data_IF_364024305471
#
_entry.id   IF_364024305471
#
_cell.length_a   1.000
_cell.length_b   1.000
_cell.length_c   1.000
_cell.angle_alpha   90.00
_cell.angle_beta   90.00
_cell.angle_gamma   90.00
#
_symmetry.space_group_name_H-M   'P 1'
#
loop_
_entity.id
_entity.type
_entity.pdbx_description
1 polymer ?
#
# COMPACT_ATOMS: atom_id res chain seq x y z
N UNK A 1 -85.71 82.16 -20.41
CA UNK A 1 -86.16 82.71 -18.90
C UNK A 1 -85.05 80.75 -18.77
N UNK A 2 -83.59 80.69 -18.70
CA UNK A 2 -82.62 81.04 -18.60
C UNK A 2 -83.11 80.96 -16.62
N UNK A 3 -82.46 80.72 -16.08
CA UNK A 3 -80.33 80.41 -16.17
C UNK A 3 -80.62 79.29 -14.88
N UNK A 4 -79.54 78.39 -14.20
CA UNK A 4 -77.82 78.20 -14.88
C UNK A 4 -77.55 77.48 -14.06
N UNK A 5 -76.53 76.15 -14.58
CA UNK A 5 -75.41 76.41 -14.51
C UNK A 5 -74.27 75.50 -13.13
N UNK A 6 -73.55 74.71 -13.03
CA UNK A 6 -72.37 74.30 -12.21
C UNK A 6 -72.12 72.42 -12.30
N UNK A 7 -71.71 72.21 -13.29
CA UNK A 7 -70.38 72.01 -13.63
C UNK A 7 -69.75 71.05 -12.82
N UNK A 8 -69.02 69.68 -12.78
CA UNK A 8 -68.27 69.10 -13.63
C UNK A 8 -67.59 67.43 -13.62
N UNK A 9 -67.44 67.39 -14.60
CA UNK A 9 -67.34 66.03 -15.31
C UNK A 9 -65.63 65.82 -14.53
N UNK A 10 -65.24 64.86 -14.55
CA UNK A 10 -64.64 63.67 -14.49
C UNK A 10 -62.98 63.89 -13.67
N UNK A 11 -63.41 62.90 -12.02
CA UNK A 11 -62.32 62.12 -11.95
C UNK A 11 -61.92 60.62 -11.99
N UNK A 12 -60.91 60.33 -12.50
CA UNK A 12 -60.67 58.96 -12.64
C UNK A 12 -59.75 59.21 -11.61
N UNK A 13 -59.57 57.90 -10.44
CA UNK A 13 -58.65 57.62 -9.49
C UNK A 13 -58.78 56.49 -9.02
N UNK A 14 -58.46 55.90 -9.80
CA UNK A 14 -58.03 53.96 -9.37
C UNK A 14 -56.69 54.86 -8.56
N UNK A 15 -56.84 55.15 -7.42
CA UNK A 15 -55.59 54.87 -6.02
C UNK A 15 -55.83 53.74 -5.73
N UNK A 16 -55.22 52.50 -5.35
CA UNK A 16 -53.68 52.46 -4.90
C UNK A 16 -52.05 52.47 -5.73
N UNK A 17 -51.46 53.21 -6.16
CA UNK A 17 -50.19 52.80 -6.79
C UNK A 17 -49.96 51.23 -5.89
N UNK A 18 -49.36 50.34 -6.72
CA UNK A 18 -48.40 49.71 -6.28
C UNK A 18 -47.02 50.01 -5.58
N UNK A 19 -47.25 49.84 -4.67
CA UNK A 19 -45.50 50.68 -3.38
C UNK A 19 -45.77 49.84 -2.19
N UNK A 20 -45.33 48.65 -2.19
CA UNK A 20 -44.58 47.61 -1.24
C UNK A 20 -44.24 46.27 -1.72
N UNK A 21 -42.83 46.75 -2.23
CA UNK A 21 -41.81 45.12 -2.26
C UNK A 21 -40.50 45.23 -3.24
N UNK A 22 -40.38 46.85 -3.73
CA UNK A 22 -39.31 46.70 -4.99
C UNK A 22 -37.90 46.92 -3.83
N UNK A 23 -37.53 47.22 -2.81
CA UNK A 23 -36.35 47.80 -2.40
C UNK A 23 -35.82 46.93 -1.88
N UNK A 24 -36.11 45.91 -0.97
CA UNK A 24 -35.72 44.97 0.12
C UNK A 24 -35.98 43.73 -0.74
N UNK A 25 -36.81 43.27 -1.32
CA UNK A 25 -36.79 42.01 -2.53
C UNK A 25 -35.36 41.64 -3.53
N UNK A 26 -35.17 43.05 -3.99
CA UNK A 26 -33.88 43.10 -4.61
C UNK A 26 -32.64 42.40 -4.56
N UNK A 27 -32.33 42.95 -3.15
CA UNK A 27 -31.55 42.70 -2.10
C UNK A 27 -30.95 41.59 -2.01
N UNK A 28 -32.50 40.98 -1.34
CA UNK A 28 -31.95 39.76 -0.94
C UNK A 28 -32.13 38.28 -1.62
N UNK A 29 -32.73 38.77 -2.98
CA UNK A 29 -32.91 37.99 -4.54
C UNK A 29 -31.13 37.43 -4.84
N UNK A 30 -30.48 38.80 -4.77
CA UNK A 30 -29.27 39.05 -5.80
C UNK A 30 -28.08 38.12 -4.27
N UNK A 31 -28.47 38.26 -2.90
CA UNK A 31 -27.86 37.44 -2.10
C UNK A 31 -27.88 35.84 -1.90
N UNK A 32 -29.21 35.24 -2.24
CA UNK A 32 -30.01 34.33 -2.73
C UNK A 32 -29.32 33.72 -3.65
N UNK A 33 -29.24 34.44 -4.61
CA UNK A 33 -28.44 33.91 -6.27
C UNK A 33 -27.00 33.57 -6.07
N UNK A 34 -26.20 34.26 -5.14
CA UNK A 34 -25.01 34.52 -5.20
C UNK A 34 -24.77 33.11 -4.30
N UNK A 35 -25.44 32.91 -3.09
CA UNK A 35 -25.34 32.04 -2.14
C UNK A 35 -26.13 30.34 -3.37
N UNK A 36 -26.68 30.24 -4.25
CA UNK A 36 -27.45 29.61 -5.08
C UNK A 36 -25.77 29.31 -6.07
N UNK A 37 -25.41 30.17 -6.64
CA UNK A 37 -23.99 29.73 -7.24
C UNK A 37 -22.89 29.50 -6.55
N UNK A 38 -22.54 29.67 -5.24
CA UNK A 38 -21.65 29.42 -4.38
C UNK A 38 -21.74 27.78 -4.14
N UNK A 39 -23.18 27.43 -3.98
CA UNK A 39 -23.21 26.33 -3.43
C UNK A 39 -23.38 25.11 -5.14
N UNK A 40 -23.71 25.10 -5.76
CA UNK A 40 -23.55 25.02 -7.05
C UNK A 40 -21.88 24.52 -7.01
N UNK A 41 -21.22 25.57 -7.44
CA UNK A 41 -20.02 25.62 -7.32
C UNK A 41 -19.32 24.39 -6.38
N UNK A 42 -19.71 24.22 -5.40
CA UNK A 42 -19.29 23.61 -3.91
C UNK A 42 -19.53 22.12 -4.32
N UNK A 43 -20.95 21.75 -4.72
CA UNK A 43 -21.36 20.61 -4.91
C UNK A 43 -20.85 19.79 -5.99
N UNK A 44 -20.15 20.73 -7.28
CA UNK A 44 -19.42 20.13 -8.44
C UNK A 44 -18.13 19.74 -7.83
N UNK A 45 -17.69 20.40 -7.20
CA UNK A 45 -16.23 20.15 -6.21
C UNK A 45 -16.05 18.82 -5.63
N UNK A 46 -17.27 18.67 -4.61
CA UNK A 46 -17.27 17.56 -3.93
C UNK A 46 -17.89 16.36 -4.56
N UNK A 47 -18.61 16.87 -5.92
CA UNK A 47 -19.09 15.78 -6.51
C UNK A 47 -17.46 14.97 -7.31
N UNK A 48 -16.51 16.08 -7.58
CA UNK A 48 -15.45 15.50 -8.38
C UNK A 48 -14.80 14.69 -7.15
N UNK A 49 -14.39 15.10 -5.87
CA UNK A 49 -13.41 14.66 -5.52
C UNK A 49 -14.22 13.39 -5.05
N UNK A 50 -15.19 13.48 -4.59
CA UNK A 50 -16.23 12.20 -4.32
C UNK A 50 -15.46 11.03 -5.14
N UNK A 51 -15.72 11.46 -6.88
CA UNK A 51 -15.83 10.65 -8.05
C UNK A 51 -14.00 10.15 -8.05
N UNK A 52 -13.02 11.33 -7.58
CA UNK A 52 -11.42 11.13 -7.21
C UNK A 52 -11.48 9.61 -6.30
N UNK A 53 -12.24 9.92 -5.09
CA UNK A 53 -11.78 8.99 -3.97
C UNK A 53 -12.39 8.00 -4.25
N UNK A 54 -13.54 7.11 -4.97
CA UNK A 54 -13.90 6.46 -5.55
C UNK A 54 -13.04 5.52 -6.53
N UNK A 55 -12.52 5.99 -7.56
CA UNK A 55 -11.73 5.82 -8.37
C UNK A 55 -10.17 5.53 -7.37
N UNK A 56 -9.79 5.92 -6.65
CA UNK A 56 -8.76 5.42 -5.51
C UNK A 56 -9.43 4.12 -4.61
N UNK A 57 -10.17 4.77 -4.34
CA UNK A 57 -10.82 3.10 -3.34
C UNK A 57 -11.28 1.95 -4.05
N UNK A 58 -11.45 2.11 -5.37
CA UNK A 58 -11.51 0.94 -6.10
C UNK A 58 -10.42 0.32 -6.76
N UNK A 59 -9.03 1.41 -7.35
CA UNK A 59 -7.93 0.46 -7.17
C UNK A 59 -7.14 0.06 -6.11
N UNK A 60 -7.64 0.25 -4.92
CA UNK A 60 -6.49 0.15 -3.87
C UNK A 60 -7.61 -1.61 -3.47
N UNK A 61 -8.90 -1.60 -3.78
CA UNK A 61 -9.51 -2.80 -3.36
C UNK A 61 -9.23 -3.97 -4.44
N UNK A 62 -9.05 -3.48 -5.38
CA UNK A 62 -8.64 -4.43 -6.59
C UNK A 62 -7.06 -4.82 -6.57
N UNK A 63 -6.04 -3.84 -5.97
CA UNK A 63 -4.80 -4.27 -5.42
C UNK A 63 -4.45 -5.05 -4.03
N UNK A 64 -5.55 -4.95 -3.37
CA UNK A 64 -5.70 -5.83 -1.99
C UNK A 64 -6.09 -7.33 -2.73
N UNK A 65 -7.13 -7.42 -3.26
CA UNK A 65 -7.01 -8.53 -3.79
C UNK A 65 -6.21 -9.31 -4.57
N UNK A 66 -5.74 -8.74 -5.65
CA UNK A 66 -4.62 -9.32 -5.74
C UNK A 66 -3.34 -9.75 -4.74
N UNK A 67 -2.66 -8.93 -4.14
CA UNK A 67 -2.15 -9.53 -3.01
C UNK A 67 -2.76 -10.35 -2.50
N UNK A 68 -3.69 -10.44 -1.73
CA UNK A 68 -4.39 -11.69 -0.90
C UNK A 68 -4.51 -12.85 -1.70
N UNK A 69 -5.57 -12.89 -3.01
CA UNK A 69 -5.00 -14.11 -3.89
C UNK A 69 -3.24 -14.98 -4.00
N UNK A 70 -2.69 -13.54 -4.01
CA UNK A 70 -1.10 -14.04 -4.51
C UNK A 70 -0.71 -14.88 -3.43
N UNK A 71 -1.18 -14.10 -1.89
CA UNK A 71 -0.74 -14.35 -0.49
C UNK A 71 -1.41 -15.60 -0.48
N UNK A 72 -2.18 -16.43 -0.84
CA UNK A 72 -3.34 -17.51 -0.67
C UNK A 72 -2.24 -18.39 -1.57
N UNK A 73 -2.18 -18.29 -2.63
CA UNK A 73 -1.91 -19.28 -3.27
C UNK A 73 0.16 -19.61 -3.30
N UNK A 74 0.59 -18.65 -2.47
CA UNK A 74 1.92 -18.95 -2.41
C UNK A 74 1.88 -19.81 -0.70
N UNK A 75 0.68 -19.71 0.02
CA UNK A 75 0.85 -20.51 1.36
C UNK A 75 0.68 -21.99 1.18
N UNK A 76 -0.38 -22.14 0.26
CA UNK A 76 -0.76 -23.52 0.03
C UNK A 76 0.43 -24.00 -0.77
N UNK A 77 0.85 -23.55 -1.96
CA UNK A 77 2.13 -24.14 -2.08
C UNK A 77 3.47 -24.12 -1.52
N UNK A 78 3.40 -23.38 -0.44
CA UNK A 78 4.61 -23.50 0.48
C UNK A 78 3.67 -24.74 1.99
N UNK A 79 3.35 -25.00 2.49
CA UNK A 79 2.42 -26.05 3.56
C UNK A 79 3.51 -26.50 3.64
N UNK A 80 3.81 -26.53 4.91
CA UNK A 80 4.67 -27.98 5.35
C UNK A 80 6.41 -27.43 5.45
N UNK A 81 6.51 -26.73 4.43
CA UNK A 81 8.07 -26.54 4.57
C UNK A 81 8.59 -25.60 5.30
N UNK A 82 7.93 -25.07 6.96
CA UNK A 82 8.48 -24.18 7.27
C UNK A 82 8.74 -22.91 7.08
N UNK A 83 8.09 -22.39 5.89
CA UNK A 83 7.99 -20.97 5.17
C UNK A 83 6.37 -20.38 5.79
N UNK A 84 6.69 -18.96 5.78
CA UNK A 84 5.31 -17.96 6.33
C UNK A 84 5.24 -17.38 5.50
N UNK A 85 3.98 -17.17 4.83
CA UNK A 85 4.14 -15.81 3.71
C UNK A 85 3.36 -14.78 4.30
N UNK A 86 3.41 -13.23 4.12
CA UNK A 86 2.56 -12.35 5.01
C UNK A 86 2.77 -11.02 3.72
N UNK A 87 1.43 -10.27 4.12
CA UNK A 87 1.44 -9.03 2.89
C UNK A 87 2.39 -7.96 3.99
N UNK A 88 3.24 -7.10 3.20
CA UNK A 88 3.56 -5.81 4.23
C UNK A 88 3.72 -4.72 3.28
N UNK A 89 3.44 -3.40 3.69
CA UNK A 89 3.77 -2.02 2.43
C UNK A 89 3.25 -2.60 0.95
N UNK A 90 2.09 -3.15 0.72
CA UNK A 90 1.88 -3.65 -0.91
C UNK A 90 2.42 -4.27 -1.62
N UNK A 91 3.51 -5.21 -0.81
CA UNK A 91 4.12 -6.37 -1.16
C UNK A 91 4.01 -7.65 -0.75
N UNK A 92 4.36 -8.77 -1.42
CA UNK A 92 4.44 -10.24 -0.88
C UNK A 92 5.29 -10.68 -0.15
N UNK A 93 5.64 -11.15 0.53
CA UNK A 93 6.90 -11.90 1.29
C UNK A 93 6.60 -13.40 1.60
N UNK A 94 7.72 -13.90 1.41
CA UNK A 94 7.70 -15.28 1.98
C UNK A 94 9.06 -14.97 3.06
N UNK A 95 8.62 -15.56 4.73
CA UNK A 95 9.93 -16.20 5.22
C UNK A 95 10.17 -17.04 5.24
N UNK A 96 11.92 -17.65 5.65
CA UNK A 96 12.21 -18.82 6.16
C UNK A 96 12.89 -18.21 7.40
N UNK A 97 12.36 -18.87 8.58
CA UNK A 97 13.42 -18.97 9.57
C UNK A 97 14.67 -19.54 9.31
N UNK A 98 16.15 -18.48 9.65
CA UNK A 98 17.11 -19.04 9.53
C UNK A 98 17.81 -20.26 9.79
N UNK A 99 17.36 -21.12 10.76
CA UNK A 99 17.29 -22.67 11.31
C UNK A 99 16.90 -23.47 10.26
N UNK A 100 16.17 -23.28 9.45
CA UNK A 100 15.78 -23.97 8.36
C UNK A 100 16.64 -23.75 7.44
N UNK A 101 16.83 -22.68 7.01
CA UNK A 101 18.27 -22.51 6.16
C UNK A 101 19.67 -22.41 6.53
N UNK A 102 19.99 -22.29 7.48
CA UNK A 102 21.27 -22.47 8.19
C UNK A 102 21.94 -23.19 9.06
N UNK A 103 22.65 -23.75 9.64
CA UNK A 103 23.26 -24.47 10.69
C UNK A 103 23.62 -22.53 12.00
N UNK A 104 23.56 -22.83 12.80
CA UNK A 104 24.04 -22.29 14.06
C UNK A 104 25.25 -21.35 13.66
N UNK A 105 25.50 -20.14 13.46
CA UNK A 105 26.17 -19.01 12.80
C UNK A 105 26.84 -19.18 11.09
N UNK A 106 26.05 -20.07 10.93
CA UNK A 106 26.91 -20.29 9.11
C UNK A 106 25.98 -19.41 8.47
N UNK A 107 26.18 -19.54 7.11
CA UNK A 107 25.88 -18.71 6.08
C UNK A 107 26.36 -20.08 4.83
N UNK A 108 26.32 -21.68 4.92
CA UNK A 108 26.61 -22.29 4.28
C UNK A 108 24.89 -22.66 4.39
N UNK A 109 24.42 -22.91 3.44
CA UNK A 109 22.88 -23.76 3.03
C UNK A 109 22.83 -25.25 3.48
N UNK A 110 22.02 -25.43 4.78
CA UNK A 110 21.75 -27.11 5.10
C UNK A 110 20.97 -28.06 3.97
N UNK A 111 21.51 -29.00 3.47
CA UNK A 111 21.06 -29.70 2.59
C UNK A 111 19.37 -29.87 2.47
N UNK A 112 18.51 -29.45 3.71
CA UNK A 112 17.54 -30.05 3.64
C UNK A 112 16.46 -28.70 3.38
N UNK A 113 17.32 -28.00 3.68
CA UNK A 113 16.50 -26.34 2.74
C UNK A 113 16.33 -26.17 1.22
N UNK A 114 17.45 -26.98 0.25
CA UNK A 114 17.68 -26.85 -0.76
C UNK A 114 16.10 -27.06 -1.47
N UNK A 115 15.16 -28.23 -0.70
CA UNK A 115 14.10 -29.02 -1.60
C UNK A 115 13.41 -27.54 -1.47
N UNK A 116 12.73 -26.80 0.00
CA UNK A 116 11.97 -25.65 0.41
C UNK A 116 12.56 -24.83 -0.96
N UNK A 117 13.55 -24.58 -1.11
CA UNK A 117 14.34 -23.34 -1.98
C UNK A 117 13.40 -23.58 -3.16
N UNK A 118 13.80 -24.93 -3.80
CA UNK A 118 13.37 -25.08 -4.64
C UNK A 118 11.90 -25.08 -5.26
N UNK A 119 11.30 -25.30 -4.01
CA UNK A 119 9.80 -25.04 -4.47
C UNK A 119 9.53 -23.57 -4.53
N UNK A 120 9.98 -22.74 -3.64
CA UNK A 120 10.33 -20.94 -3.46
C UNK A 120 10.55 -21.05 -5.28
N UNK A 121 11.50 -21.28 -5.35
CA UNK A 121 11.94 -21.17 -7.27
C UNK A 121 11.07 -21.01 -8.40
N UNK A 122 10.10 -22.36 -7.89
CA UNK A 122 9.69 -22.80 -9.07
C UNK A 122 8.08 -22.00 -9.36
N UNK A 123 8.42 -21.36 -8.21
CA UNK A 123 6.53 -20.36 -7.69
C UNK A 123 7.21 -18.88 -8.24
N UNK A 124 8.44 -18.78 -8.23
CA UNK A 124 8.58 -17.56 -8.50
C UNK A 124 9.36 -17.49 -10.01
N UNK A 125 9.34 -18.73 -10.84
CA UNK A 125 9.37 -19.14 -12.10
C UNK A 125 7.48 -18.88 -12.66
N UNK A 126 6.74 -18.88 -12.10
CA UNK A 126 5.37 -19.47 -12.67
C UNK A 126 4.47 -18.40 -12.09
N UNK A 127 3.90 -18.35 -10.51
CA UNK A 127 3.12 -17.70 -10.22
C UNK A 127 3.27 -16.03 -10.13
N UNK A 128 4.72 -15.70 -9.83
CA UNK A 128 5.50 -14.45 -9.65
C UNK A 128 6.35 -14.22 -11.37
N UNK A 129 6.39 -14.83 -12.47
CA UNK A 129 7.26 -14.57 -13.33
C UNK A 129 6.84 -12.95 -13.95
N UNK A 130 7.96 -12.62 -14.23
CA UNK A 130 7.93 -10.87 -14.24
C UNK A 130 8.34 -9.98 -13.36
N UNK A 131 8.02 -10.31 -11.83
CA UNK A 131 8.22 -9.42 -10.57
C UNK A 131 9.96 -9.88 -10.25
N UNK A 132 10.15 -8.64 -9.70
CA UNK A 132 11.48 -8.46 -9.19
C UNK A 132 11.31 -9.05 -7.54
N UNK A 133 12.32 -10.16 -7.33
CA UNK A 133 12.32 -10.23 -5.95
C UNK A 133 13.63 -9.51 -5.21
N UNK A 134 13.39 -9.60 -3.75
CA UNK A 134 14.42 -9.15 -3.64
C UNK A 134 14.54 -9.81 -2.14
N UNK A 135 15.80 -10.58 -2.02
CA UNK A 135 15.89 -11.72 -0.96
C UNK A 135 16.74 -10.71 0.38
N UNK A 136 16.08 -10.48 1.29
CA UNK A 136 16.37 -10.17 2.66
C UNK A 136 17.05 -11.02 3.80
N UNK A 137 18.39 -10.40 4.27
CA UNK A 137 18.43 -10.93 5.35
C UNK A 137 18.82 -10.36 6.57
N UNK A 138 18.01 -11.16 7.83
CA UNK A 138 17.83 -10.55 8.86
C UNK A 138 18.56 -11.38 10.03
N UNK A 139 18.97 -10.31 11.35
CA UNK A 139 19.53 -11.26 12.46
C UNK A 139 18.52 -10.96 13.74
N UNK A 140 19.14 -11.23 15.20
CA UNK A 140 18.84 -10.71 15.99
C UNK A 140 19.71 -9.37 16.73
N UNK A 141 19.79 -9.66 17.84
CA UNK A 141 20.56 -8.64 18.24
C UNK A 141 21.76 -9.48 18.79
N UNK A 142 22.04 -10.41 18.59
CA UNK A 142 23.47 -11.06 19.86
C UNK A 142 24.66 -10.95 18.63
N UNK A 143 25.87 -10.57 19.18
CA UNK A 143 26.78 -10.49 18.64
C UNK A 143 27.36 -11.35 17.56
N UNK A 144 28.51 -11.37 16.68
CA UNK A 144 28.78 -12.09 15.76
C UNK A 144 29.86 -12.62 16.53
N UNK A 145 29.79 -13.60 17.25
CA UNK A 145 31.61 -14.27 17.77
C UNK A 145 31.75 -15.35 17.45
N UNK A 146 30.84 -16.18 16.53
CA UNK A 146 31.52 -17.73 15.48
C UNK A 146 32.09 -17.48 14.84
N UNK A 147 31.75 -16.23 13.56
CA UNK A 147 32.11 -15.68 12.79
C UNK A 147 33.18 -14.65 12.68
N UNK A 148 33.52 -13.76 13.33
CA UNK A 148 33.88 -12.60 13.76
C UNK A 148 35.07 -12.31 13.08
N UNK A 149 35.68 -13.05 12.38
CA UNK A 149 36.97 -13.15 11.63
C UNK A 149 36.38 -12.70 10.21
N UNK A 150 35.52 -12.93 9.72
CA UNK A 150 34.73 -13.09 8.10
C UNK A 150 33.90 -11.99 8.45
N UNK A 151 33.02 -12.24 9.18
CA UNK A 151 31.66 -10.78 9.24
C UNK A 151 31.68 -10.23 10.99
N UNK A 152 32.83 -8.60 10.44
CA UNK A 152 32.68 -7.98 11.82
C UNK A 152 31.51 -7.10 12.14
N UNK A 153 29.84 -7.64 11.49
CA UNK A 153 28.92 -6.91 11.98
C UNK A 153 27.63 -7.72 12.04
N UNK A 154 26.28 -7.74 12.15
CA UNK A 154 24.82 -8.27 11.90
C UNK A 154 24.73 -7.74 10.56
N UNK A 155 24.70 -7.03 9.71
CA UNK A 155 24.76 -6.50 8.28
C UNK A 155 25.47 -7.18 7.52
N UNK A 156 27.27 -7.25 8.05
CA UNK A 156 27.83 -8.38 6.64
C UNK A 156 27.38 -9.66 7.06
N UNK A 157 26.96 -10.09 8.13
CA UNK A 157 26.54 -11.54 8.39
C UNK A 157 25.10 -11.76 7.37
N UNK A 158 24.20 -10.86 7.77
CA UNK A 158 23.02 -11.33 7.11
C UNK A 158 22.80 -10.96 5.51
N UNK A 159 23.53 -9.87 5.10
CA UNK A 159 24.05 -9.94 3.39
C UNK A 159 24.75 -11.20 3.08
N UNK A 160 25.51 -11.61 3.56
CA UNK A 160 26.31 -12.81 3.41
C UNK A 160 25.18 -13.70 3.26
N UNK A 161 24.52 -13.93 4.05
CA UNK A 161 23.47 -15.39 4.01
C UNK A 161 22.32 -14.80 3.13
N UNK A 162 21.73 -13.69 2.65
CA UNK A 162 20.94 -13.48 1.56
C UNK A 162 21.68 -13.48 0.23
N UNK A 163 22.99 -13.52 0.02
CA UNK A 163 24.03 -14.03 -0.83
C UNK A 163 23.89 -15.20 -1.65
N UNK A 164 24.24 -15.95 0.06
CA UNK A 164 24.21 -17.65 -0.27
C UNK A 164 23.17 -18.19 -0.78
N UNK A 165 21.78 -17.89 -0.29
CA UNK A 165 20.25 -17.84 -1.11
C UNK A 165 20.50 -17.56 -2.57
N UNK A 166 20.49 -16.72 -2.79
CA UNK A 166 20.94 -15.80 -3.78
C UNK A 166 21.66 -16.80 -5.18
N UNK A 167 22.73 -17.11 -4.66
CA UNK A 167 23.70 -18.11 -5.26
C UNK A 167 22.88 -19.25 -6.03
N UNK A 168 22.58 -19.83 -5.15
CA UNK A 168 21.66 -20.94 -4.70
C UNK A 168 20.14 -20.75 -5.68
N UNK A 169 19.56 -20.17 -5.71
CA UNK A 169 18.21 -18.95 -6.65
C UNK A 169 18.63 -19.19 -8.20
N UNK A 170 19.95 -18.63 -8.36
CA UNK A 170 20.38 -18.47 -9.79
C UNK A 170 21.02 -19.79 -10.21
N UNK A 171 21.42 -20.05 -9.73
CA UNK A 171 22.87 -21.06 -10.12
C UNK A 171 22.50 -22.79 -10.25
N UNK A 172 21.41 -22.89 -9.26
CA UNK A 172 20.84 -24.36 -9.01
C UNK A 172 19.01 -24.51 -9.51
N UNK A 173 18.64 -23.25 -9.23
CA UNK A 173 16.98 -23.13 -9.45
C UNK A 173 16.97 -22.92 -10.73
N UNK A 174 17.90 -22.02 -11.14
CA UNK A 174 17.39 -21.43 -12.83
C UNK A 174 16.60 -19.93 -13.04
N UNK A 175 16.76 -19.07 -11.30
CA UNK A 175 15.97 -17.47 -11.62
C UNK A 175 16.74 -16.92 -12.28
N UNK A 176 15.83 -15.85 -13.22
CA UNK A 176 17.00 -15.28 -13.76
C UNK A 176 17.81 -14.08 -12.82
N UNK A 177 19.09 -13.94 -13.05
CA UNK A 177 19.86 -13.05 -11.95
C UNK A 177 19.27 -11.45 -12.39
N UNK A 178 18.58 -11.05 -13.62
CA UNK A 178 18.03 -9.78 -13.94
C UNK A 178 17.09 -9.80 -12.91
N UNK A 179 16.26 -10.71 -12.49
CA UNK A 179 15.04 -10.37 -11.35
C UNK A 179 15.16 -10.84 -10.22
N UNK A 180 16.51 -10.98 -9.64
CA UNK A 180 16.77 -11.07 -8.13
C UNK A 180 17.93 -9.95 -8.09
N UNK A 181 17.75 -9.52 -6.42
CA UNK A 181 18.71 -9.06 -5.87
C UNK A 181 18.33 -9.44 -4.64
N UNK A 182 19.65 -8.55 -3.20
CA UNK A 182 19.93 -9.01 -1.88
C UNK A 182 19.89 -7.37 -0.86
N UNK A 183 19.48 -7.85 0.01
CA UNK A 183 19.62 -6.62 0.92
C UNK A 183 20.20 -7.57 2.56
N UNK A 184 21.30 -6.73 3.03
CA UNK A 184 21.11 -7.29 4.38
C UNK A 184 20.91 -5.92 5.40
N UNK A 185 20.03 -6.67 6.40
CA UNK A 185 19.71 -5.28 7.10
C UNK A 185 19.73 -5.44 8.55
N UNK A 186 20.84 -6.54 9.60
CA UNK A 186 21.01 -6.92 10.33
C UNK A 186 20.26 -7.31 11.44
N UNK A 187 20.19 -6.94 12.72
CA UNK A 187 19.35 -6.49 13.95
C UNK A 187 18.16 -5.57 13.48
N UNK A 188 18.21 -4.79 12.95
CA UNK A 188 17.70 -3.39 12.43
C UNK A 188 16.28 -3.27 11.99
N UNK A 189 15.60 -4.25 11.77
CA UNK A 189 14.79 -4.84 11.54
C UNK A 189 13.93 -5.79 11.92
N UNK A 190 13.50 -6.09 13.08
CA UNK A 190 13.79 -6.67 13.92
C UNK A 190 11.46 -7.14 13.51
N UNK A 191 11.67 -8.25 13.40
CA UNK A 191 9.79 -8.33 13.59
C UNK A 191 9.00 -8.89 15.04
N UNK A 192 10.10 -8.68 15.70
CA UNK A 192 9.44 -9.24 17.27
C UNK A 192 10.64 -8.79 18.12
N UNK A 193 10.16 -8.95 19.41
CA UNK A 193 11.48 -8.68 21.02
C UNK A 193 12.64 -9.15 20.52
N UNK A 194 13.63 -9.07 20.71
CA UNK A 194 14.87 -9.19 20.94
C UNK A 194 15.75 -9.96 21.86
N UNK A 195 14.05 -10.31 23.05
CA UNK A 195 14.71 -10.37 24.66
C UNK A 195 14.54 -11.99 25.24
N UNK A 196 13.16 -12.41 24.08
CA UNK A 196 13.15 -14.09 24.41
C UNK A 196 13.63 -14.76 23.35
N UNK A 197 13.92 -15.88 23.52
CA UNK A 197 14.91 -17.29 22.58
C UNK A 197 13.42 -17.25 21.37
N UNK A 198 12.43 -17.20 21.74
CA UNK A 198 11.58 -17.38 20.63
C UNK A 198 11.24 -16.04 19.44
N UNK A 199 11.33 -14.83 20.29
CA UNK A 199 11.88 -13.44 19.46
C UNK A 199 12.86 -13.62 18.29
N UNK A 200 14.04 -14.16 19.04
CA UNK A 200 15.19 -13.76 18.53
C UNK A 200 14.63 -14.79 17.39
N UNK A 201 14.63 -16.10 17.75
CA UNK A 201 14.42 -17.05 16.29
C UNK A 201 13.36 -16.75 15.14
N UNK A 202 12.36 -15.89 15.81
CA UNK A 202 11.77 -14.89 14.31
C UNK A 202 12.68 -14.09 13.32
N UNK A 203 13.56 -13.09 14.25
CA UNK A 203 14.25 -11.94 14.23
C UNK A 203 15.27 -12.92 13.05
N UNK A 204 15.91 -13.65 13.47
CA UNK A 204 16.30 -14.62 12.62
C UNK A 204 15.90 -15.02 11.62
N UNK A 205 16.17 -14.85 10.04
CA UNK A 205 15.58 -15.01 9.05
C UNK A 205 15.93 -14.25 7.48
N UNK A 206 15.55 -15.17 6.92
CA UNK A 206 15.72 -14.80 5.06
C UNK A 206 14.39 -14.11 4.74
N UNK A 207 14.52 -13.39 3.96
CA UNK A 207 12.74 -12.92 3.64
C UNK A 207 12.79 -12.28 1.75
N UNK A 208 11.98 -13.21 1.10
CA UNK A 208 11.69 -12.92 -0.24
C UNK A 208 10.59 -12.30 -0.50
N UNK A 209 11.17 -10.77 -0.94
CA UNK A 209 9.99 -9.71 -1.25
C UNK A 209 9.33 -9.56 -2.67
N UNK A 210 8.33 -9.87 -2.66
CA UNK A 210 8.24 -9.85 -4.40
C UNK A 210 7.61 -8.46 -4.66
N UNK A 211 8.52 -7.44 -4.96
CA UNK A 211 8.01 -5.94 -5.58
C UNK A 211 7.06 -6.17 -6.90
N UNK A 212 6.34 -5.46 -6.79
CA UNK A 212 5.50 -5.72 -7.81
C UNK A 212 5.96 -4.56 -9.10
N UNK A 213 5.86 -5.07 -10.11
CA UNK A 213 6.28 -3.78 -11.54
C UNK A 213 5.33 -2.67 -11.19
N UNK A 214 5.75 -1.49 -10.66
CA UNK A 214 5.25 -0.16 -10.39
C UNK A 214 5.34 0.35 -9.08
N UNK A 215 5.56 -0.09 -8.20
CA UNK A 215 6.05 0.25 -7.07
C UNK A 215 7.09 0.85 -6.34
N UNK A 216 7.88 1.05 -7.32
CA UNK A 216 9.31 2.38 -7.11
C UNK A 216 9.41 4.08 -6.91
#
# INVERSE_FOLDING_TARGET
MLEGYGVARGLCLVGILGILGAGTGCGQLKKLRQENQQLNETISGLQQENAELSSKASRYESELSRLENTRRDLEEKLKGTGATVRIKNGTVSVLLPGAVLFDSGQTTLRPQSKATLKKIAGILKTSAAGEIVRIEGHTDNDPVVRHKDKYKSNWELSAARAAAVLHYMVEECGVSPARVYIAGFGQYQPMTDNKSKTGKAKNRRVEFVIVPKGGG
#
